data_IF_091741019763
#
_entry.id   IF_091741019763
#
_cell.length_a   1.000
_cell.length_b   1.000
_cell.length_c   1.000
_cell.angle_alpha   90.00
_cell.angle_beta   90.00
_cell.angle_gamma   90.00
#
_symmetry.space_group_name_H-M   'P 1'
#
loop_
_entity.id
_entity.type
_entity.pdbx_description
1 polymer ?
#
# COMPACT_ATOMS: atom_id res chain seq x y z
N UNK A 1 71.04 57.50 -13.82
CA UNK A 1 69.46 56.97 -13.55
C UNK A 1 69.08 56.48 -14.85
N UNK A 2 68.87 55.07 -14.41
CA UNK A 2 68.53 54.34 -12.92
C UNK A 2 67.29 53.04 -13.29
N UNK A 3 68.50 52.06 -13.70
CA UNK A 3 67.47 50.86 -14.09
C UNK A 3 67.59 49.66 -12.86
N UNK A 4 66.64 49.56 -12.11
CA UNK A 4 66.58 48.19 -11.39
C UNK A 4 65.38 47.19 -12.08
N UNK A 5 65.35 45.94 -12.01
CA UNK A 5 66.10 45.06 -11.25
C UNK A 5 65.47 43.07 -11.34
N UNK A 6 66.42 42.70 -11.91
CA UNK A 6 65.64 41.56 -11.86
C UNK A 6 65.61 40.40 -10.68
N UNK A 7 65.02 39.98 -10.27
CA UNK A 7 65.06 39.14 -8.69
C UNK A 7 63.42 38.70 -8.51
N UNK A 8 63.12 37.86 -8.01
CA UNK A 8 63.00 36.24 -7.83
C UNK A 8 61.73 35.29 -7.88
N UNK A 9 61.85 34.59 -8.19
CA UNK A 9 60.33 33.40 -8.12
C UNK A 9 59.77 33.23 -6.65
N UNK A 10 58.84 33.67 -6.02
CA UNK A 10 58.30 32.59 -5.03
C UNK A 10 57.07 32.13 -5.66
N UNK A 11 56.48 30.70 -6.02
CA UNK A 11 55.77 29.97 -6.05
C UNK A 11 54.31 30.17 -4.65
N UNK A 12 53.34 30.51 -4.56
CA UNK A 12 52.61 30.35 -3.43
C UNK A 12 51.25 29.56 -4.06
N UNK A 13 51.27 28.25 -4.01
CA UNK A 13 50.37 27.20 -4.46
C UNK A 13 49.31 27.78 -2.49
N UNK A 14 48.11 27.99 -3.78
CA UNK A 14 46.41 27.74 -2.72
C UNK A 14 45.89 27.43 -3.65
N UNK A 15 45.41 26.10 -3.32
CA UNK A 15 43.93 25.33 -2.35
C UNK A 15 42.92 25.65 -3.49
N UNK A 16 42.59 24.65 -4.03
CA UNK A 16 41.12 24.18 -3.86
C UNK A 16 39.95 25.02 -3.79
N UNK A 17 39.64 25.57 -5.54
CA UNK A 17 38.36 25.23 -5.93
C UNK A 17 38.31 23.95 -6.80
N UNK A 18 37.98 22.97 -5.95
CA UNK A 18 37.12 21.86 -6.07
C UNK A 18 35.84 21.97 -6.49
N UNK A 19 35.78 22.59 -7.60
CA UNK A 19 34.21 22.75 -8.20
C UNK A 19 33.68 21.69 -7.82
N UNK A 20 32.77 21.37 -6.70
CA UNK A 20 31.77 19.96 -6.22
C UNK A 20 30.92 19.95 -7.92
N UNK A 21 31.11 19.23 -8.55
CA UNK A 21 30.43 18.72 -10.06
C UNK A 21 29.34 18.32 -9.43
N UNK A 22 28.14 18.62 -9.21
CA UNK A 22 27.03 18.51 -8.32
C UNK A 22 26.54 16.96 -9.29
N UNK A 23 27.10 16.36 -8.59
CA UNK A 23 26.58 14.38 -8.71
C UNK A 23 25.23 14.78 -9.75
N UNK A 24 25.06 14.19 -10.83
CA UNK A 24 23.80 14.09 -11.39
C UNK A 24 23.10 13.23 -11.00
N UNK A 25 21.81 14.30 -10.18
CA UNK A 25 21.15 13.72 -9.03
C UNK A 25 20.42 12.71 -10.20
N UNK A 26 20.82 10.94 -9.22
CA UNK A 26 20.20 9.65 -10.01
C UNK A 26 18.76 9.95 -9.92
N UNK A 27 18.65 9.98 -11.60
CA UNK A 27 16.75 9.72 -11.74
C UNK A 27 16.73 8.75 -10.75
N UNK A 28 15.67 8.82 -9.87
CA UNK A 28 14.99 7.58 -9.37
C UNK A 28 14.94 6.97 -10.53
N UNK A 29 15.20 6.21 -10.65
CA UNK A 29 14.72 5.00 -11.57
C UNK A 29 13.07 4.87 -11.96
N UNK A 30 12.65 5.25 -12.89
CA UNK A 30 11.33 5.54 -13.20
C UNK A 30 10.54 3.92 -12.82
N UNK A 31 9.97 4.08 -11.81
CA UNK A 31 9.51 2.84 -11.43
C UNK A 31 8.41 2.18 -12.08
N UNK A 32 8.55 1.10 -12.01
CA UNK A 32 7.74 0.17 -12.66
C UNK A 32 6.28 0.37 -12.53
N UNK A 33 5.75 0.83 -13.41
CA UNK A 33 3.62 0.88 -13.27
C UNK A 33 3.24 0.06 -12.07
N UNK A 34 3.49 -1.03 -12.35
CA UNK A 34 3.16 -2.12 -11.77
C UNK A 34 3.56 -1.72 -9.62
N UNK A 35 4.61 -1.79 -9.87
CA UNK A 35 5.14 -1.22 -8.30
C UNK A 35 4.47 0.47 -8.09
N UNK A 36 4.63 1.00 -8.65
CA UNK A 36 3.68 2.37 -8.29
C UNK A 36 2.47 1.81 -7.91
N UNK A 37 1.45 1.27 -8.45
CA UNK A 37 0.50 0.57 -7.99
C UNK A 37 0.09 -0.02 -6.65
N UNK A 38 1.06 -0.82 -6.89
CA UNK A 38 1.26 -1.73 -5.39
C UNK A 38 1.99 -0.83 -4.35
N UNK A 39 2.56 0.11 -4.40
CA UNK A 39 2.82 0.99 -2.82
C UNK A 39 1.73 1.62 -2.80
N UNK A 40 1.12 2.05 -3.95
CA UNK A 40 -0.55 2.85 -3.71
C UNK A 40 -1.56 2.01 -3.04
N UNK A 41 -1.73 1.40 -3.37
CA UNK A 41 -2.69 -0.03 -2.25
C UNK A 41 -2.53 -0.16 -1.09
N UNK A 42 -1.14 -0.30 -0.99
CA UNK A 42 -0.29 -0.32 0.28
C UNK A 42 -0.81 0.51 1.26
N UNK A 43 -0.48 2.71 0.55
CA UNK A 43 -0.76 3.30 1.34
C UNK A 43 -2.18 3.30 1.63
N UNK A 44 -3.14 3.31 0.73
CA UNK A 44 -4.59 3.31 1.04
C UNK A 44 -5.00 2.17 2.47
N UNK A 45 -4.23 0.79 2.32
CA UNK A 45 -4.92 0.35 2.76
C UNK A 45 -4.36 0.70 4.30
N UNK A 46 -2.96 1.54 4.50
CA UNK A 46 -3.46 1.94 5.96
C UNK A 46 -3.94 3.09 6.34
N UNK A 47 -4.51 3.80 5.48
CA UNK A 47 -5.32 4.90 5.48
C UNK A 47 -6.86 4.14 5.94
N UNK A 48 -6.96 3.38 5.85
CA UNK A 48 -8.25 2.27 5.46
C UNK A 48 -8.74 2.04 6.91
N UNK A 49 -7.36 1.70 8.13
CA UNK A 49 -7.27 1.89 9.20
C UNK A 49 -8.15 2.68 10.14
N UNK A 50 -8.17 4.01 9.69
CA UNK A 50 -9.06 5.10 10.51
C UNK A 50 -10.25 4.67 10.31
N UNK A 51 -11.01 3.79 9.54
CA UNK A 51 -12.30 4.03 8.94
C UNK A 51 -12.68 2.48 9.47
N UNK A 52 -12.04 2.00 10.70
CA UNK A 52 -12.61 0.76 11.07
C UNK A 52 -13.60 1.63 12.62
N UNK A 53 -14.75 1.13 12.36
CA UNK A 53 -15.60 1.51 13.35
C UNK A 53 -14.66 0.96 15.08
N UNK A 54 -15.26 1.93 15.65
CA UNK A 54 -14.63 1.72 17.11
C UNK A 54 -14.79 0.63 17.89
N UNK A 55 -16.16 0.14 17.69
CA UNK A 55 -17.15 -0.58 18.35
C UNK A 55 -16.84 -2.36 17.89
N UNK A 56 -15.64 -2.36 16.65
CA UNK A 56 -15.12 -3.63 15.72
C UNK A 56 -13.78 -4.07 16.78
N UNK A 57 -13.87 -5.06 17.44
CA UNK A 57 -12.41 -5.58 18.23
C UNK A 57 -12.07 -6.50 17.54
N UNK A 58 -11.25 -6.65 16.44
CA UNK A 58 -10.52 -7.05 15.39
C UNK A 58 -9.21 -7.38 15.72
N UNK A 59 -8.58 -8.73 16.27
CA UNK A 59 -7.17 -8.54 16.37
C UNK A 59 -6.51 -8.16 14.94
N UNK A 60 -5.43 -6.55 15.50
CA UNK A 60 -4.98 -5.69 14.55
C UNK A 60 -3.94 -6.74 13.63
N UNK A 61 -3.74 -7.33 13.39
CA UNK A 61 -2.94 -8.49 12.80
C UNK A 61 -3.65 -8.99 11.72
N UNK A 62 -4.79 -9.28 11.87
CA UNK A 62 -5.99 -9.84 10.65
C UNK A 62 -6.37 -8.47 9.93
N UNK A 63 -6.85 -7.44 10.52
CA UNK A 63 -7.27 -6.24 10.25
C UNK A 63 -6.25 -5.55 8.69
N UNK A 64 -4.84 -5.61 9.68
CA UNK A 64 -3.51 -5.13 8.62
C UNK A 64 -3.47 -6.07 7.13
N UNK A 65 -3.73 -7.51 7.59
CA UNK A 65 -3.56 -8.61 6.30
C UNK A 65 -4.89 -8.37 5.32
N UNK A 66 -5.88 -8.46 5.87
CA UNK A 66 -7.37 -7.56 5.18
C UNK A 66 -7.25 -6.60 4.42
N UNK A 67 -6.66 -5.57 5.47
CA UNK A 67 -6.74 -3.91 4.27
C UNK A 67 -6.30 -4.51 3.75
N UNK A 68 -4.78 -4.70 3.66
CA UNK A 68 -3.75 -4.79 2.36
C UNK A 68 -4.04 -5.39 0.88
N UNK A 69 -4.74 -6.73 1.53
CA UNK A 69 -5.10 -7.57 0.17
C UNK A 69 -6.44 -7.50 -0.23
N UNK A 70 -7.50 -6.48 0.34
CA UNK A 70 -8.71 -6.58 0.04
C UNK A 70 -8.70 -5.16 -0.83
N UNK A 71 -7.61 -3.81 -0.86
CA UNK A 71 -7.62 -2.86 -1.84
C UNK A 71 -6.58 -2.87 -2.64
N UNK A 72 -5.53 -4.33 -2.15
CA UNK A 72 -4.39 -4.56 -3.63
C UNK A 72 -5.78 -4.38 -4.87
N UNK A 73 -5.12 -4.05 -5.66
CA UNK A 73 -5.84 -4.36 -7.34
C UNK A 73 -5.68 -5.52 -7.79
N UNK A 74 -6.55 -5.80 -8.54
CA UNK A 74 -6.62 -7.65 -8.96
C UNK A 74 -6.51 -8.46 -7.94
N UNK A 75 -7.07 -8.62 -6.92
CA UNK A 75 -7.40 -9.05 -5.24
C UNK A 75 -8.36 -10.01 -5.41
N UNK A 76 -9.65 -9.30 -6.44
CA UNK A 76 -10.54 -9.89 -6.92
C UNK A 76 -11.62 -9.41 -5.81
N UNK A 77 -11.22 -8.68 -4.72
CA UNK A 77 -11.77 -8.46 -3.66
C UNK A 77 -11.79 -6.49 -3.72
N UNK A 78 -12.61 -5.95 -3.00
CA UNK A 78 -13.09 -4.24 -2.84
C UNK A 78 -12.04 -3.57 -4.09
N UNK A 79 -11.22 -3.48 -3.81
CA UNK A 79 -10.29 -2.73 -4.83
C UNK A 79 -10.42 -1.17 -4.35
N UNK A 80 -10.14 -0.31 -4.59
CA UNK A 80 -9.92 1.45 -4.60
C UNK A 80 -11.29 1.76 -5.59
N UNK A 81 -12.02 1.05 -5.60
CA UNK A 81 -13.34 1.53 -6.99
C UNK A 81 -14.22 2.69 -6.21
N UNK A 82 -14.30 3.47 -6.92
CA UNK A 82 -15.14 4.48 -6.14
C UNK A 82 -16.69 4.65 -6.34
N UNK A 83 -17.18 2.85 -6.46
CA UNK A 83 -18.52 2.55 -6.31
C UNK A 83 -19.15 2.73 -4.82
N UNK A 84 -18.26 2.61 -4.59
CA UNK A 84 -18.40 2.30 -2.82
C UNK A 84 -18.83 3.63 -2.12
N UNK A 85 -19.54 3.77 -0.95
CA UNK A 85 -20.13 5.22 -1.30
C UNK A 85 -19.33 6.00 -0.11
N UNK A 86 -19.01 4.87 0.91
CA UNK A 86 -18.15 5.34 1.94
C UNK A 86 -16.73 4.51 2.30
N UNK A 87 -15.35 5.22 3.00
CA UNK A 87 -14.96 4.17 3.20
C UNK A 87 -14.94 3.48 4.31
N UNK A 88 -16.08 3.54 5.06
CA UNK A 88 -16.49 2.79 6.18
C UNK A 88 -17.33 1.35 5.63
N UNK A 89 -18.18 2.04 4.56
CA UNK A 89 -18.60 0.44 3.79
C UNK A 89 -17.56 -0.24 3.12
N UNK A 90 -16.80 0.13 2.42
CA UNK A 90 -15.60 -0.33 1.82
C UNK A 90 -14.35 -1.24 3.02
N UNK A 91 -14.32 -0.89 4.16
CA UNK A 91 -13.65 -1.66 4.83
C UNK A 91 -14.88 -3.00 5.61
N UNK A 92 -16.06 -2.24 5.76
CA UNK A 92 -16.88 -3.16 5.75
C UNK A 92 -16.97 -4.73 5.05
N UNK A 93 -16.51 -4.17 3.55
CA UNK A 93 -16.96 -5.25 2.29
C UNK A 93 -15.64 -5.89 2.62
N UNK A 94 -14.70 -5.32 3.12
CA UNK A 94 -13.55 -5.83 3.26
C UNK A 94 -13.31 -7.20 4.33
N UNK A 95 -13.88 -6.94 5.02
CA UNK A 95 -14.42 -7.37 6.49
C UNK A 95 -15.03 -9.03 5.68
N UNK A 96 -16.07 -8.68 4.72
CA UNK A 96 -16.92 -9.73 4.64
C UNK A 96 -16.46 -10.88 3.68
N UNK A 97 -15.66 -10.26 2.78
CA UNK A 97 -14.66 -10.58 1.92
C UNK A 97 -13.52 -11.50 2.54
N UNK A 98 -12.52 -10.98 3.62
CA UNK A 98 -11.55 -12.09 3.97
C UNK A 98 -12.39 -13.12 4.95
N UNK A 99 -13.78 -12.96 5.75
CA UNK A 99 -14.60 -14.51 6.29
C UNK A 99 -14.80 -15.01 5.36
N UNK A 100 -15.30 -14.63 4.16
CA UNK A 100 -15.81 -15.54 2.96
C UNK A 100 -15.01 -16.53 2.46
N UNK A 101 -13.86 -15.82 2.64
CA UNK A 101 -12.35 -16.56 1.90
C UNK A 101 -11.21 -17.28 2.42
N UNK A 102 -11.46 -16.84 3.98
CA UNK A 102 -10.55 -17.47 4.91
C UNK A 102 -11.24 -18.52 6.24
N UNK A 103 -12.36 -17.83 6.37
CA UNK A 103 -13.39 -18.50 7.27
C UNK A 103 -14.32 -19.37 7.57
N UNK A 104 -14.56 -19.58 5.87
CA UNK A 104 -15.91 -20.34 5.32
C UNK A 104 -15.48 -21.09 4.16
N UNK A 105 -16.20 -22.31 3.61
CA UNK A 105 -16.29 -22.88 2.46
C UNK A 105 -16.48 -22.41 1.20
N UNK A 106 -16.35 -21.14 0.96
CA UNK A 106 -16.40 -20.64 -0.07
C UNK A 106 -16.26 -20.83 -1.56
N UNK A 107 -14.50 -20.58 -1.18
CA UNK A 107 -13.92 -21.29 -2.57
C UNK A 107 -13.87 -22.56 -2.88
N UNK A 108 -13.88 -23.73 -1.95
CA UNK A 108 -14.55 -24.75 -2.37
C UNK A 108 -15.78 -25.00 -2.99
N UNK A 109 -16.76 -23.99 -2.47
CA UNK A 109 -18.14 -24.13 -3.17
C UNK A 109 -18.12 -24.06 -4.64
N UNK A 110 -17.31 -22.95 -4.89
CA UNK A 110 -16.86 -22.31 -6.57
C UNK A 110 -15.78 -23.56 -7.42
N UNK A 111 -14.87 -23.76 -6.35
CA UNK A 111 -14.10 -25.00 -6.71
C UNK A 111 -15.27 -26.37 -7.37
N UNK A 112 -15.93 -26.30 -6.80
CA UNK A 112 -16.72 -27.59 -6.69
C UNK A 112 -18.20 -27.23 -7.89
N UNK A 113 -18.48 -26.34 -8.49
CA UNK A 113 -18.70 -25.67 -9.60
C UNK A 113 -19.61 -24.42 -9.23
N UNK A 114 -20.12 -24.58 -8.28
CA UNK A 114 -21.35 -23.47 -7.64
C UNK A 114 -20.92 -22.46 -8.25
N UNK A 115 -22.23 -21.56 -8.67
CA UNK A 115 -22.26 -19.81 -8.95
C UNK A 115 -21.59 -19.57 -7.93
N UNK A 116 -20.62 -17.95 -8.02
CA UNK A 116 -20.27 -17.29 -7.00
C UNK A 116 -21.67 -16.73 -5.86
N UNK A 117 -22.99 -16.71 -6.95
CA UNK A 117 -23.91 -16.03 -5.85
C UNK A 117 -24.60 -17.00 -5.27
N UNK A 118 -24.38 -18.61 -5.54
CA UNK A 118 -25.28 -19.58 -4.85
C UNK A 118 -24.45 -19.87 -3.51
N UNK A 119 -22.98 -19.66 -3.67
CA UNK A 119 -21.97 -20.00 -3.01
C UNK A 119 -21.70 -18.67 -2.11
N UNK A 120 -22.14 -17.30 -1.83
CA UNK A 120 -22.70 -16.39 -1.38
C UNK A 120 -23.79 -16.40 -0.62
N UNK A 121 -24.97 -16.85 -1.06
CA UNK A 121 -26.30 -17.27 -0.14
C UNK A 121 -26.16 -18.47 0.83
N UNK A 122 -25.22 -19.24 0.65
CA UNK A 122 -24.94 -20.54 1.59
C UNK A 122 -24.10 -20.34 2.55
N UNK A 123 -23.26 -19.11 2.28
CA UNK A 123 -22.40 -18.75 3.41
C UNK A 123 -22.67 -17.64 4.53
N UNK A 124 -23.90 -17.06 3.67
CA UNK A 124 -24.07 -15.33 4.10
C UNK A 124 -24.88 -15.75 5.31
N UNK A 125 -25.21 -16.41 6.51
CA UNK A 125 -25.79 -16.91 7.73
C UNK A 125 -23.99 -16.72 8.82
N UNK A 126 -23.02 -17.61 8.08
CA UNK A 126 -22.26 -17.76 8.88
C UNK A 126 -21.05 -16.41 8.67
N UNK A 127 -20.78 -15.85 7.69
CA UNK A 127 -20.21 -14.73 7.20
C UNK A 127 -21.01 -13.35 8.93
N UNK A 128 -22.11 -13.09 8.71
CA UNK A 128 -22.70 -12.25 9.32
C UNK A 128 -22.70 -12.89 10.75
N UNK A 129 -22.96 -13.82 10.95
CA UNK A 129 -22.84 -14.56 12.95
C UNK A 129 -21.50 -14.10 12.95
N UNK A 130 -19.82 -14.64 12.51
CA UNK A 130 -19.18 -14.27 12.30
C UNK A 130 -18.42 -12.95 12.36
N UNK A 131 -18.83 -12.22 11.25
CA UNK A 131 -18.74 -10.55 11.42
C UNK A 131 -19.41 -9.92 12.97
N UNK A 132 -20.71 -10.41 13.22
CA UNK A 132 -21.20 -9.93 14.19
C UNK A 132 -20.70 -9.97 15.72
N UNK A 133 -19.79 -11.43 15.28
CA UNK A 133 -19.13 -11.43 16.72
C UNK A 133 -17.97 -10.68 17.32
N UNK A 134 -17.74 -9.79 16.05
CA UNK A 134 -15.97 -9.24 15.86
C UNK A 134 -16.48 -7.96 16.13
N UNK A 135 -18.06 -7.66 16.24
CA UNK A 135 -18.68 -6.31 16.37
C UNK A 135 -19.00 -6.55 18.34
N UNK A 136 -18.21 -5.57 18.88
CA UNK A 136 -19.49 -5.50 20.18
C UNK A 136 -20.21 -4.40 20.38
#
# INVERSE_FOLDING_TARGET
>A
MGKPQRQQRQSRAKRGAGGIRKGASKRAKDMPKALKDKLRDIAYSKTAHGFVPEDVRWPLAYLTAVLNHAFLKGSRRVGRSGKVASEKDKVGLAVEAHIRHVHTEYDDMIRRGLTRERARENIWDEVVILRDSWRK
#
